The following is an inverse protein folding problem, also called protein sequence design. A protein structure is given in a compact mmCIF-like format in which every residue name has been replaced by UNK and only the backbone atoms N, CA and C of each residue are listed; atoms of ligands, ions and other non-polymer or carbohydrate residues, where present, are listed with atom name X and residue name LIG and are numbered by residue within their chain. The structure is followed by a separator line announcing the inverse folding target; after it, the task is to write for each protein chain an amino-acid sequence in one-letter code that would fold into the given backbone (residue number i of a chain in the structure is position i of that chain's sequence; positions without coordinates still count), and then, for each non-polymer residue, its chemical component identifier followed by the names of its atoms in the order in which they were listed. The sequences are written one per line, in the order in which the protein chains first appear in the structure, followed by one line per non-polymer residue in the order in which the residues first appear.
data_IF_573056241640
#
_entry.id   IF_573056241640
#
_cell.length_a   1.000
_cell.length_b   1.000
_cell.length_c   1.000
_cell.angle_alpha   90.00
_cell.angle_beta   90.00
_cell.angle_gamma   90.00
#
_symmetry.space_group_name_H-M   'P 1'
#
loop_
_entity.id
_entity.type
_entity.pdbx_description
1 polymer ?
2 non-polymer ?
3 non-polymer ?
4 non-polymer ?
5 water ?
#
# COMPACT_ATOMS: atom_id res chain seq x y z
N UNK A 7 -2.57 -28.68 1.04
CA UNK A 7 -2.66 -27.54 1.95
C UNK A 7 -3.58 -26.44 1.42
N UNK A 8 -4.26 -25.75 2.35
CA UNK A 8 -5.22 -24.71 1.97
C UNK A 8 -4.47 -23.44 1.60
N UNK A 9 -4.81 -22.86 0.45
CA UNK A 9 -4.08 -21.72 -0.07
C UNK A 9 -5.03 -20.74 -0.74
N UNK A 10 -4.64 -19.47 -0.73
CA UNK A 10 -5.15 -18.48 -1.67
C UNK A 10 -4.12 -18.23 -2.77
N UNK A 11 -4.62 -17.88 -3.97
CA UNK A 11 -3.76 -17.64 -5.13
C UNK A 11 -3.98 -16.20 -5.58
N UNK A 12 -3.02 -15.34 -5.26
CA UNK A 12 -3.16 -13.90 -5.42
C UNK A 12 -2.46 -13.44 -6.69
N UNK A 13 -3.12 -12.57 -7.46
CA UNK A 13 -2.52 -12.10 -8.72
C UNK A 13 -1.28 -11.26 -8.45
N UNK A 14 -0.25 -11.42 -9.30
CA UNK A 14 0.98 -10.63 -9.18
C UNK A 14 0.75 -9.18 -9.59
N UNK A 15 0.01 -8.93 -10.67
CA UNK A 15 -0.17 -7.55 -11.11
C UNK A 15 -1.43 -6.90 -10.55
N UNK A 16 -2.38 -7.68 -10.06
CA UNK A 16 -3.56 -7.16 -9.34
C UNK A 16 -3.57 -7.83 -7.97
N UNK A 17 -2.74 -7.31 -7.06
CA UNK A 17 -2.46 -8.04 -5.83
C UNK A 17 -3.61 -7.96 -4.83
N UNK A 18 -4.63 -7.20 -5.14
CA UNK A 18 -5.86 -7.22 -4.36
C UNK A 18 -6.84 -8.28 -4.85
N UNK A 19 -6.49 -8.99 -5.92
CA UNK A 19 -7.39 -9.95 -6.53
C UNK A 19 -6.85 -11.36 -6.41
N UNK A 20 -7.78 -12.30 -6.36
CA UNK A 20 -7.55 -13.70 -6.04
C UNK A 20 -8.31 -14.58 -7.01
N UNK A 21 -7.74 -15.73 -7.38
CA UNK A 21 -8.48 -16.72 -8.14
C UNK A 21 -9.64 -17.21 -7.28
N UNK A 22 -10.86 -17.14 -7.80
CA UNK A 22 -11.99 -17.57 -7.00
C UNK A 22 -13.03 -18.26 -7.87
N UNK A 23 -13.88 -19.02 -7.19
CA UNK A 23 -15.02 -19.69 -7.79
C UNK A 23 -16.25 -18.81 -7.60
N UNK A 24 -16.90 -18.43 -8.70
CA UNK A 24 -18.13 -17.64 -8.69
C UNK A 24 -19.22 -18.50 -9.35
N UNK A 25 -19.89 -19.31 -8.53
CA UNK A 25 -20.90 -20.27 -8.99
C UNK A 25 -20.42 -21.02 -10.24
N UNK A 26 -19.25 -21.64 -10.10
CA UNK A 26 -18.52 -22.44 -11.08
C UNK A 26 -17.79 -21.58 -12.10
N UNK A 27 -18.03 -20.27 -12.17
CA UNK A 27 -17.22 -19.40 -13.01
C UNK A 27 -15.89 -19.14 -12.33
N UNK A 28 -14.79 -19.36 -13.06
CA UNK A 28 -13.44 -19.21 -12.51
C UNK A 28 -12.88 -17.85 -12.93
N UNK A 29 -12.63 -16.98 -11.96
CA UNK A 29 -12.16 -15.64 -12.27
C UNK A 29 -11.26 -15.12 -11.16
N UNK A 30 -10.66 -13.95 -11.38
CA UNK A 30 -10.03 -13.21 -10.29
C UNK A 30 -10.94 -12.05 -9.92
N UNK A 31 -11.05 -11.80 -8.61
CA UNK A 31 -11.87 -10.72 -8.08
C UNK A 31 -11.18 -10.16 -6.85
N UNK A 32 -11.48 -8.90 -6.54
CA UNK A 32 -11.18 -8.43 -5.20
C UNK A 32 -12.43 -8.54 -4.33
N UNK A 33 -12.27 -8.25 -3.04
CA UNK A 33 -13.38 -8.28 -2.09
C UNK A 33 -14.16 -9.58 -2.19
N UNK A 34 -13.44 -10.71 -2.23
CA UNK A 34 -14.08 -11.99 -2.47
C UNK A 34 -14.98 -12.35 -1.28
N UNK A 35 -16.26 -12.54 -1.56
CA UNK A 35 -17.27 -12.82 -0.54
C UNK A 35 -18.13 -13.98 -1.03
N UNK A 36 -18.26 -15.07 -0.25
CA UNK A 36 -17.57 -15.39 1.00
C UNK A 36 -16.10 -15.68 0.76
N UNK A 37 -15.25 -15.52 1.79
CA UNK A 37 -13.82 -15.71 1.62
C UNK A 37 -13.47 -17.12 1.14
N UNK A 38 -14.30 -18.11 1.47
CA UNK A 38 -14.02 -19.47 1.07
C UNK A 38 -14.04 -19.64 -0.46
N UNK A 39 -14.69 -18.74 -1.18
CA UNK A 39 -14.64 -18.78 -2.63
C UNK A 39 -13.22 -18.63 -3.16
N UNK A 40 -12.33 -18.02 -2.37
CA UNK A 40 -10.95 -17.82 -2.79
C UNK A 40 -9.98 -18.82 -2.16
N UNK A 41 -10.48 -19.82 -1.43
CA UNK A 41 -9.61 -20.80 -0.78
C UNK A 41 -9.60 -22.09 -1.59
N UNK A 42 -8.40 -22.62 -1.78
CA UNK A 42 -8.20 -23.83 -2.55
C UNK A 42 -7.34 -24.81 -1.73
N UNK A 43 -7.44 -26.09 -2.05
CA UNK A 43 -6.55 -27.10 -1.50
C UNK A 43 -5.60 -27.51 -2.59
N UNK A 44 -4.32 -27.22 -2.42
CA UNK A 44 -3.30 -27.73 -3.32
C UNK A 44 -2.95 -29.15 -2.90
N UNK A 45 -3.18 -30.11 -3.79
CA UNK A 45 -2.98 -31.52 -3.50
C UNK A 45 -1.97 -32.06 -4.49
N UNK A 46 -1.34 -33.20 -4.19
CA UNK A 46 -0.49 -33.84 -5.19
C UNK A 46 -1.24 -34.03 -6.51
N UNK A 47 -0.52 -33.86 -7.61
CA UNK A 47 -1.17 -33.78 -8.91
C UNK A 47 -1.92 -35.07 -9.25
N UNK A 48 -3.12 -34.93 -9.82
CA UNK A 48 -3.92 -36.09 -10.21
C UNK A 48 -3.24 -36.92 -11.29
N UNK A 49 -2.51 -36.28 -12.20
CA UNK A 49 -1.86 -37.00 -13.28
C UNK A 49 -0.43 -37.43 -12.92
N UNK A 50 0.11 -36.92 -11.82
CA UNK A 50 1.46 -37.22 -11.39
C UNK A 50 1.60 -36.60 -10.00
N UNK A 51 1.68 -37.44 -8.98
CA UNK A 51 1.78 -36.89 -7.64
C UNK A 51 3.20 -36.42 -7.33
N UNK A 52 4.14 -36.64 -8.27
CA UNK A 52 5.53 -36.38 -8.02
C UNK A 52 5.96 -34.94 -8.25
N UNK A 53 7.23 -34.71 -7.92
CA UNK A 53 7.72 -33.39 -7.53
C UNK A 53 7.33 -32.32 -8.52
N UNK A 54 6.75 -31.25 -8.00
CA UNK A 54 6.30 -30.13 -8.79
C UNK A 54 4.80 -30.09 -8.98
N UNK A 55 4.20 -31.23 -9.31
CA UNK A 55 2.84 -31.27 -9.85
C UNK A 55 1.79 -31.23 -8.75
N UNK A 56 0.81 -30.34 -8.92
CA UNK A 56 -0.29 -30.20 -7.99
C UNK A 56 -1.59 -30.19 -8.77
N UNK A 57 -2.67 -30.38 -8.05
CA UNK A 57 -4.00 -30.15 -8.56
C UNK A 57 -4.68 -29.20 -7.59
N UNK A 58 -5.59 -28.40 -8.11
CA UNK A 58 -6.14 -27.26 -7.37
C UNK A 58 -7.61 -27.55 -7.09
N UNK A 59 -7.91 -27.86 -5.83
CA UNK A 59 -9.21 -28.39 -5.44
C UNK A 59 -10.02 -27.33 -4.72
N UNK A 60 -11.31 -27.28 -5.03
CA UNK A 60 -12.21 -26.39 -4.30
C UNK A 60 -12.37 -26.84 -2.85
N UNK A 61 -12.39 -25.88 -1.93
CA UNK A 61 -12.63 -26.25 -0.53
C UNK A 61 -14.13 -26.49 -0.29
N UNK A 62 -15.00 -25.89 -1.11
CA UNK A 62 -16.44 -26.04 -0.93
C UNK A 62 -16.95 -27.30 -1.61
N UNK A 63 -16.46 -27.59 -2.81
CA UNK A 63 -16.88 -28.75 -3.60
C UNK A 63 -15.68 -29.69 -3.69
N UNK A 64 -15.45 -30.47 -2.64
CA UNK A 64 -14.34 -31.41 -2.70
C UNK A 64 -14.59 -32.45 -3.78
N UNK A 65 -13.52 -32.88 -4.44
CA UNK A 65 -13.65 -33.65 -5.64
C UNK A 65 -13.79 -32.83 -6.90
N UNK A 66 -14.05 -31.52 -6.78
CA UNK A 66 -14.04 -30.59 -7.90
C UNK A 66 -12.68 -29.91 -7.96
N UNK A 67 -12.15 -29.77 -9.16
CA UNK A 67 -10.83 -29.20 -9.38
C UNK A 67 -10.91 -28.19 -10.53
N UNK A 68 -9.93 -27.30 -10.56
CA UNK A 68 -9.71 -26.47 -11.73
C UNK A 68 -9.13 -27.34 -12.86
N UNK A 69 -9.78 -27.33 -14.01
CA UNK A 69 -9.26 -28.03 -15.17
C UNK A 69 -9.40 -27.13 -16.38
N UNK A 70 -8.45 -27.24 -17.30
CA UNK A 70 -8.59 -26.49 -18.54
C UNK A 70 -9.33 -27.34 -19.58
N UNK A 71 -10.05 -26.64 -20.45
CA UNK A 71 -10.85 -27.26 -21.50
C UNK A 71 -10.96 -26.25 -22.64
N UNK A 72 -10.46 -26.59 -23.82
CA UNK A 72 -10.42 -25.64 -24.93
C UNK A 72 -9.69 -24.37 -24.52
N UNK A 73 -8.71 -24.51 -23.62
CA UNK A 73 -7.85 -23.47 -23.06
C UNK A 73 -8.58 -22.54 -22.09
N UNK A 74 -9.86 -22.75 -21.83
CA UNK A 74 -10.56 -22.02 -20.77
C UNK A 74 -10.56 -22.86 -19.51
N UNK A 75 -10.78 -22.22 -18.39
CA UNK A 75 -10.81 -22.93 -17.12
C UNK A 75 -12.24 -23.17 -16.66
N UNK A 76 -12.46 -24.35 -16.11
CA UNK A 76 -13.74 -24.78 -15.53
C UNK A 76 -13.46 -25.36 -14.16
N UNK A 77 -14.42 -25.23 -13.25
CA UNK A 77 -14.38 -25.95 -11.98
C UNK A 77 -15.28 -27.18 -12.18
N UNK A 78 -14.68 -28.36 -12.14
CA UNK A 78 -15.41 -29.58 -12.49
C UNK A 78 -15.03 -30.73 -11.56
N UNK A 79 -15.97 -31.66 -11.42
CA UNK A 79 -15.77 -32.83 -10.60
C UNK A 79 -14.92 -33.87 -11.33
N UNK A 80 -13.92 -34.42 -10.63
CA UNK A 80 -13.06 -35.43 -11.20
C UNK A 80 -13.89 -36.63 -11.65
N UNK A 81 -13.84 -36.94 -12.95
CA UNK A 81 -14.60 -38.05 -13.50
C UNK A 81 -13.76 -39.31 -13.69
N UNK A 82 -12.56 -39.36 -13.12
CA UNK A 82 -11.70 -40.53 -13.17
C UNK A 82 -10.99 -40.76 -14.48
N UNK A 83 -11.19 -39.92 -15.49
CA UNK A 83 -10.52 -40.09 -16.77
C UNK A 83 -9.10 -39.56 -16.73
N UNK A 84 -8.24 -40.13 -17.57
CA UNK A 84 -6.86 -39.64 -17.65
C UNK A 84 -6.82 -38.22 -18.21
N UNK A 85 -7.67 -37.92 -19.19
CA UNK A 85 -7.73 -36.57 -19.74
C UNK A 85 -8.11 -35.56 -18.66
N UNK A 86 -9.05 -35.91 -17.78
CA UNK A 86 -9.36 -34.99 -16.69
C UNK A 86 -8.13 -34.74 -15.84
N UNK A 87 -7.48 -35.83 -15.41
CA UNK A 87 -6.33 -35.68 -14.51
C UNK A 87 -5.25 -34.82 -15.17
N UNK A 88 -4.99 -35.05 -16.45
CA UNK A 88 -3.97 -34.26 -17.14
C UNK A 88 -4.39 -32.80 -17.29
N UNK A 89 -5.68 -32.55 -17.51
CA UNK A 89 -6.19 -31.19 -17.63
C UNK A 89 -6.25 -30.48 -16.27
N UNK A 90 -6.09 -31.21 -15.17
CA UNK A 90 -6.21 -30.66 -13.82
C UNK A 90 -4.91 -30.76 -13.05
N UNK A 91 -3.79 -30.97 -13.74
CA UNK A 91 -2.50 -31.12 -13.09
C UNK A 91 -1.55 -30.06 -13.65
N UNK A 92 -0.84 -29.39 -12.74
CA UNK A 92 0.02 -28.26 -13.06
C UNK A 92 1.29 -28.34 -12.25
N UNK A 93 2.43 -28.08 -12.90
CA UNK A 93 3.69 -27.99 -12.18
C UNK A 93 3.85 -26.59 -11.61
N UNK A 94 4.13 -26.50 -10.32
CA UNK A 94 4.45 -25.22 -9.70
C UNK A 94 5.90 -24.90 -10.02
N UNK A 95 6.11 -23.79 -10.73
CA UNK A 95 7.45 -23.38 -11.15
C UNK A 95 7.66 -21.96 -10.65
N UNK A 96 8.92 -21.50 -10.61
CA UNK A 96 9.17 -20.10 -10.22
C UNK A 96 8.41 -19.12 -11.12
N UNK A 97 7.97 -18.02 -10.51
CA UNK A 97 7.04 -17.13 -11.20
C UNK A 97 7.65 -16.56 -12.47
N UNK A 98 6.84 -16.53 -13.53
CA UNK A 98 7.36 -16.09 -14.82
C UNK A 98 7.69 -14.60 -14.83
N UNK A 99 6.99 -13.79 -14.03
CA UNK A 99 7.35 -12.38 -13.92
C UNK A 99 8.30 -12.10 -12.77
N UNK A 100 8.48 -13.06 -11.86
CA UNK A 100 9.33 -12.88 -10.68
C UNK A 100 9.54 -14.26 -10.07
N UNK A 101 10.77 -14.79 -10.07
CA UNK A 101 10.96 -16.20 -9.68
C UNK A 101 10.68 -16.48 -8.22
N UNK A 102 10.54 -15.45 -7.39
CA UNK A 102 10.13 -15.66 -6.01
C UNK A 102 8.63 -15.91 -5.88
N UNK A 103 7.86 -15.64 -6.92
CA UNK A 103 6.43 -15.94 -6.93
C UNK A 103 6.23 -17.30 -7.61
N UNK A 104 5.01 -17.60 -8.03
CA UNK A 104 4.66 -18.93 -8.52
C UNK A 104 3.93 -18.83 -9.86
N UNK A 105 4.26 -19.72 -10.79
CA UNK A 105 3.46 -19.93 -11.98
C UNK A 105 3.08 -21.40 -12.06
N UNK A 106 2.02 -21.70 -12.85
CA UNK A 106 1.41 -23.02 -12.89
C UNK A 106 1.45 -23.52 -14.33
N UNK A 107 2.37 -24.44 -14.61
CA UNK A 107 2.62 -24.98 -15.94
C UNK A 107 1.76 -26.21 -16.20
N UNK A 108 1.05 -26.24 -17.32
CA UNK A 108 0.15 -27.36 -17.60
C UNK A 108 0.92 -28.67 -17.72
N UNK A 109 0.35 -29.73 -17.15
CA UNK A 109 0.94 -31.07 -17.28
C UNK A 109 0.97 -31.54 -18.74
N UNK A 110 -0.16 -31.47 -19.45
CA UNK A 110 -0.19 -31.97 -20.81
C UNK A 110 0.13 -30.92 -21.87
N UNK A 111 0.24 -29.64 -21.50
CA UNK A 111 0.68 -28.59 -22.42
C UNK A 111 1.77 -27.79 -21.72
N UNK A 112 2.98 -28.34 -21.63
CA UNK A 112 3.99 -27.77 -20.74
C UNK A 112 4.54 -26.42 -21.21
N UNK A 113 4.18 -25.95 -22.39
CA UNK A 113 4.50 -24.58 -22.77
C UNK A 113 3.41 -23.60 -22.41
N UNK A 114 2.34 -24.05 -21.76
CA UNK A 114 1.21 -23.19 -21.42
C UNK A 114 1.08 -23.07 -19.92
N UNK A 115 0.62 -21.90 -19.48
CA UNK A 115 0.53 -21.55 -18.06
C UNK A 115 -0.85 -21.00 -17.75
N UNK A 116 -1.26 -21.16 -16.49
CA UNK A 116 -2.47 -20.50 -16.03
C UNK A 116 -2.25 -19.00 -16.02
N UNK A 117 -3.20 -18.25 -16.60
CA UNK A 117 -3.11 -16.79 -16.64
C UNK A 117 -4.51 -16.20 -16.60
N UNK A 118 -4.59 -14.95 -16.17
CA UNK A 118 -5.86 -14.25 -16.22
C UNK A 118 -5.90 -13.27 -17.40
N UNK A 119 -7.09 -13.13 -17.97
CA UNK A 119 -7.32 -12.21 -19.08
C UNK A 119 -8.76 -11.74 -19.04
N UNK A 120 -8.98 -10.43 -19.00
CA UNK A 120 -10.32 -9.87 -18.73
C UNK A 120 -10.92 -10.48 -17.47
N UNK A 121 -10.04 -10.75 -16.50
CA UNK A 121 -10.35 -11.31 -15.18
C UNK A 121 -10.81 -12.76 -15.22
N UNK A 122 -10.83 -13.42 -16.37
CA UNK A 122 -11.16 -14.84 -16.45
C UNK A 122 -9.87 -15.65 -16.54
N UNK A 123 -9.95 -16.93 -16.18
CA UNK A 123 -8.78 -17.79 -16.17
C UNK A 123 -8.68 -18.58 -17.47
N UNK A 124 -7.46 -18.63 -18.01
CA UNK A 124 -7.14 -19.31 -19.28
C UNK A 124 -5.85 -20.07 -19.09
N UNK A 125 -5.55 -20.93 -20.08
CA UNK A 125 -4.29 -21.65 -20.17
C UNK A 125 -3.62 -21.22 -21.48
N UNK A 126 -2.56 -20.42 -21.39
CA UNK A 126 -2.00 -19.77 -22.57
C UNK A 126 -0.49 -19.90 -22.64
N UNK A 127 0.02 -19.84 -23.88
CA UNK A 127 1.43 -19.57 -24.08
C UNK A 127 1.74 -18.15 -23.60
N UNK A 128 2.95 -17.96 -23.09
CA UNK A 128 3.30 -16.72 -22.39
C UNK A 128 4.47 -16.09 -23.15
N UNK A 129 4.20 -14.94 -23.77
CA UNK A 129 5.16 -14.27 -24.65
C UNK A 129 5.54 -12.89 -24.10
N UNK A 130 4.56 -12.04 -23.81
CA UNK A 130 4.84 -10.65 -23.48
C UNK A 130 5.06 -10.48 -21.96
N UNK A 131 5.57 -9.30 -21.58
CA UNK A 131 5.66 -8.98 -20.16
C UNK A 131 4.28 -8.94 -19.51
N UNK A 132 3.28 -8.49 -20.26
CA UNK A 132 1.89 -8.56 -19.79
C UNK A 132 1.51 -10.00 -19.50
N UNK A 133 1.74 -10.89 -20.49
CA UNK A 133 1.47 -12.31 -20.28
C UNK A 133 2.17 -12.83 -19.03
N UNK A 134 3.45 -12.48 -18.87
CA UNK A 134 4.19 -13.01 -17.72
C UNK A 134 3.56 -12.57 -16.41
N UNK A 135 3.14 -11.30 -16.32
CA UNK A 135 2.50 -10.85 -15.07
C UNK A 135 1.14 -11.51 -14.89
N UNK A 136 0.39 -11.68 -15.99
CA UNK A 136 -0.92 -12.35 -15.92
C UNK A 136 -0.80 -13.80 -15.51
N UNK A 137 0.39 -14.39 -15.62
CA UNK A 137 0.62 -15.79 -15.31
C UNK A 137 1.37 -15.99 -14.00
N UNK A 138 1.57 -14.94 -13.22
CA UNK A 138 2.33 -15.03 -11.97
C UNK A 138 1.38 -14.82 -10.81
N UNK A 139 1.53 -15.64 -9.77
CA UNK A 139 0.64 -15.61 -8.62
C UNK A 139 1.44 -15.78 -7.34
N UNK A 140 0.91 -15.23 -6.26
CA UNK A 140 1.47 -15.44 -4.93
C UNK A 140 0.62 -16.47 -4.20
N UNK A 141 1.25 -17.56 -3.78
CA UNK A 141 0.58 -18.59 -3.01
C UNK A 141 0.63 -18.19 -1.54
N UNK A 142 -0.53 -17.98 -0.94
CA UNK A 142 -0.63 -17.65 0.48
C UNK A 142 -1.22 -18.89 1.16
N UNK A 143 -0.42 -19.52 2.01
CA UNK A 143 -0.83 -20.79 2.62
C UNK A 143 -0.54 -20.77 4.11
N UNK A 144 -0.61 -21.94 4.76
CA UNK A 144 -0.50 -21.99 6.22
C UNK A 144 0.87 -21.60 6.71
N UNK A 145 1.90 -21.69 5.88
CA UNK A 145 3.23 -21.24 6.28
C UNK A 145 3.39 -19.74 6.17
N UNK A 146 2.50 -19.04 5.48
CA UNK A 146 2.61 -17.60 5.38
C UNK A 146 2.34 -16.94 6.74
N UNK A 147 2.89 -15.74 6.91
CA UNK A 147 2.63 -14.98 8.13
C UNK A 147 1.14 -14.77 8.26
N UNK A 148 0.59 -15.14 9.42
CA UNK A 148 -0.83 -14.97 9.76
C UNK A 148 -1.06 -13.55 10.24
N UNK A 149 -1.81 -12.72 9.51
CA UNK A 149 -2.03 -11.34 9.97
C UNK A 149 -2.81 -11.22 11.29
N UNK A 150 -3.45 -12.30 11.76
CA UNK A 150 -4.19 -12.26 13.01
C UNK A 150 -3.38 -12.73 14.20
N UNK A 151 -2.13 -13.13 14.00
CA UNK A 151 -1.30 -13.65 15.07
C UNK A 151 -0.39 -12.53 15.59
N UNK A 152 -0.41 -12.30 16.89
CA UNK A 152 0.42 -11.24 17.47
C UNK A 152 1.85 -11.70 17.67
N UNK A 153 2.78 -10.74 17.62
CA UNK A 153 4.20 -11.02 17.82
C UNK A 153 4.88 -9.71 18.20
N UNK A 154 5.65 -9.73 19.29
CA UNK A 154 6.35 -8.51 19.71
C UNK A 154 7.63 -8.26 18.92
N UNK A 155 8.19 -9.28 18.29
CA UNK A 155 9.35 -9.06 17.44
C UNK A 155 8.92 -8.51 16.09
N UNK A 156 9.64 -7.52 15.59
CA UNK A 156 9.38 -6.91 14.29
C UNK A 156 10.48 -7.35 13.34
N UNK A 157 10.18 -8.34 12.50
CA UNK A 157 11.08 -8.83 11.47
C UNK A 157 10.30 -8.77 10.16
N UNK A 158 10.81 -7.99 9.21
CA UNK A 158 10.14 -7.83 7.93
C UNK A 158 11.08 -8.26 6.82
N UNK A 159 10.48 -8.59 5.68
CA UNK A 159 11.23 -8.72 4.44
C UNK A 159 10.77 -7.60 3.52
N UNK A 160 11.69 -6.71 3.18
CA UNK A 160 11.38 -5.58 2.31
C UNK A 160 11.61 -5.96 0.84
N UNK A 161 10.72 -5.60 -0.09
CA UNK A 161 9.48 -4.82 0.10
C UNK A 161 8.39 -5.59 0.84
N UNK A 162 7.73 -4.93 1.80
CA UNK A 162 6.63 -5.57 2.49
C UNK A 162 5.43 -5.70 1.58
N UNK A 163 5.06 -4.61 0.89
CA UNK A 163 3.95 -4.63 -0.05
C UNK A 163 4.44 -4.03 -1.35
N UNK A 164 4.44 -4.84 -2.41
CA UNK A 164 4.88 -4.34 -3.70
C UNK A 164 3.81 -3.47 -4.35
N UNK A 165 4.28 -2.46 -5.10
CA UNK A 165 3.43 -1.62 -5.94
C UNK A 165 2.31 -0.96 -5.13
N UNK A 166 2.68 -0.45 -3.96
CA UNK A 166 1.83 0.44 -3.17
C UNK A 166 2.69 1.61 -2.74
N UNK A 167 2.28 2.82 -3.07
CA UNK A 167 3.04 4.02 -2.74
C UNK A 167 2.33 4.79 -1.62
N UNK A 168 3.04 5.78 -1.06
CA UNK A 168 2.49 6.62 0.00
C UNK A 168 1.92 5.77 1.15
N UNK A 169 2.70 4.82 1.69
CA UNK A 169 2.12 3.90 2.68
C UNK A 169 1.79 4.61 3.99
N UNK A 170 0.54 4.49 4.41
CA UNK A 170 0.08 4.97 5.71
C UNK A 170 -0.18 3.77 6.62
N UNK A 171 0.50 3.72 7.77
CA UNK A 171 0.31 2.62 8.72
C UNK A 171 -0.05 3.20 10.08
N UNK A 172 -1.18 2.75 10.62
CA UNK A 172 -1.74 3.27 11.87
C UNK A 172 -1.95 2.10 12.82
N UNK A 173 -1.26 2.16 13.98
CA UNK A 173 -1.39 1.14 15.02
C UNK A 173 -2.59 1.50 15.90
N UNK A 174 -3.65 0.72 15.79
CA UNK A 174 -4.89 0.97 16.52
C UNK A 174 -4.83 0.29 17.89
N UNK A 175 -5.81 0.64 18.74
CA UNK A 175 -5.85 0.14 20.11
C UNK A 175 -6.49 -1.25 20.23
N UNK A 176 -6.84 -1.89 19.11
CA UNK A 176 -7.29 -3.27 19.07
C UNK A 176 -6.15 -4.27 18.82
N UNK A 177 -4.90 -3.80 18.74
CA UNK A 177 -3.79 -4.68 18.46
C UNK A 177 -3.56 -4.96 16.98
N UNK A 178 -4.10 -4.14 16.09
CA UNK A 178 -3.88 -4.27 14.66
C UNK A 178 -3.23 -3.00 14.12
N UNK A 179 -2.28 -3.18 13.20
CA UNK A 179 -1.92 -2.12 12.26
C UNK A 179 -2.93 -2.08 11.13
N UNK A 180 -3.28 -0.87 10.70
CA UNK A 180 -4.14 -0.64 9.55
C UNK A 180 -3.35 0.11 8.49
N UNK A 181 -3.40 -0.35 7.24
CA UNK A 181 -2.57 0.24 6.20
C UNK A 181 -3.44 0.69 5.05
N UNK A 182 -3.24 1.93 4.63
CA UNK A 182 -3.78 2.44 3.38
C UNK A 182 -2.62 2.95 2.55
N UNK A 183 -2.82 2.98 1.23
CA UNK A 183 -1.72 3.39 0.35
C UNK A 183 -2.33 3.81 -0.98
N UNK A 184 -1.52 4.52 -1.78
CA UNK A 184 -1.91 4.79 -3.16
C UNK A 184 -1.76 3.52 -3.99
N UNK A 185 -2.75 3.23 -4.81
CA UNK A 185 -2.65 2.10 -5.74
C UNK A 185 -2.17 2.63 -7.09
N UNK A 186 -1.52 1.80 -7.91
CA UNK A 186 -0.88 2.32 -9.13
C UNK A 186 -1.84 2.95 -10.12
N UNK A 187 -3.11 2.53 -10.13
CA UNK A 187 -4.10 3.12 -11.03
C UNK A 187 -4.70 4.40 -10.47
N UNK A 188 -4.40 4.71 -9.20
CA UNK A 188 -4.91 5.90 -8.53
C UNK A 188 -6.43 6.01 -8.67
N UNK A 189 -7.14 4.89 -8.46
CA UNK A 189 -8.57 4.87 -8.77
C UNK A 189 -9.44 4.32 -7.65
N UNK A 190 -8.89 4.06 -6.47
CA UNK A 190 -9.70 3.46 -5.42
C UNK A 190 -8.92 3.60 -4.11
N UNK A 191 -9.61 3.29 -3.01
CA UNK A 191 -9.03 3.32 -1.66
C UNK A 191 -9.00 1.90 -1.13
N UNK A 192 -7.80 1.43 -0.79
CA UNK A 192 -7.55 0.07 -0.34
C UNK A 192 -7.14 0.05 1.12
N UNK A 193 -7.72 -0.89 1.90
CA UNK A 193 -7.41 -1.04 3.32
C UNK A 193 -7.04 -2.49 3.63
N UNK A 194 -6.05 -2.67 4.51
CA UNK A 194 -5.71 -3.99 5.03
C UNK A 194 -5.29 -3.84 6.49
N UNK A 195 -5.24 -4.96 7.20
CA UNK A 195 -4.80 -4.91 8.60
C UNK A 195 -4.01 -6.17 8.94
N UNK A 196 -3.17 -6.03 9.97
CA UNK A 196 -2.32 -7.11 10.43
C UNK A 196 -1.83 -6.76 11.82
N UNK A 197 -1.65 -7.79 12.66
CA UNK A 197 -1.12 -7.54 14.00
C UNK A 197 0.38 -7.26 13.96
N UNK A 198 1.06 -7.67 12.89
CA UNK A 198 2.48 -7.42 12.70
C UNK A 198 2.69 -6.72 11.35
N UNK A 199 3.76 -5.92 11.27
CA UNK A 199 4.08 -5.28 10.00
C UNK A 199 4.32 -6.31 8.90
N UNK A 200 5.00 -7.41 9.22
CA UNK A 200 5.26 -8.38 8.15
C UNK A 200 3.96 -9.00 7.65
N UNK A 201 2.97 -9.17 8.53
CA UNK A 201 1.68 -9.68 8.12
C UNK A 201 0.93 -8.79 7.16
N UNK A 202 1.31 -7.50 7.05
CA UNK A 202 0.71 -6.64 6.05
C UNK A 202 0.97 -7.19 4.65
N UNK A 203 2.04 -7.97 4.50
CA UNK A 203 2.36 -8.53 3.19
C UNK A 203 1.31 -9.54 2.75
N UNK A 204 0.84 -10.36 3.68
CA UNK A 204 -0.05 -11.46 3.35
C UNK A 204 -1.51 -11.15 3.65
N UNK A 205 -1.80 -10.03 4.32
CA UNK A 205 -3.18 -9.70 4.65
C UNK A 205 -4.02 -9.52 3.39
N UNK A 206 -5.28 -9.91 3.48
CA UNK A 206 -6.20 -9.73 2.37
C UNK A 206 -6.70 -8.30 2.34
N UNK A 207 -6.35 -7.51 1.32
CA UNK A 207 -6.81 -6.13 1.28
C UNK A 207 -8.27 -6.06 0.83
N UNK A 208 -8.91 -4.96 1.20
CA UNK A 208 -10.27 -4.70 0.77
C UNK A 208 -10.33 -3.36 0.05
N UNK A 209 -10.98 -3.33 -1.12
CA UNK A 209 -11.30 -2.06 -1.77
C UNK A 209 -12.50 -1.48 -1.03
N UNK A 210 -12.29 -0.45 -0.22
CA UNK A 210 -13.41 0.08 0.54
C UNK A 210 -14.14 1.18 -0.21
N UNK A 211 -13.55 1.75 -1.26
CA UNK A 211 -14.14 2.87 -1.99
C UNK A 211 -13.50 2.95 -3.37
N UNK A 212 -14.34 3.13 -4.41
CA UNK A 212 -13.86 3.34 -5.77
C UNK A 212 -14.29 4.71 -6.25
N UNK A 213 -13.48 5.28 -7.14
CA UNK A 213 -13.72 6.65 -7.58
C UNK A 213 -15.01 6.71 -8.40
N UNK A 214 -15.59 7.91 -8.44
CA UNK A 214 -16.79 8.15 -9.21
C UNK A 214 -16.49 8.02 -10.69
N UNK A 215 -17.50 7.63 -11.46
CA UNK A 215 -17.24 7.45 -12.89
C UNK A 215 -17.16 8.78 -13.65
N UNK A 216 -17.61 9.89 -13.06
CA UNK A 216 -17.42 11.20 -13.66
C UNK A 216 -17.45 12.26 -12.56
N UNK A 217 -16.97 13.45 -12.90
CA UNK A 217 -17.15 14.60 -12.02
C UNK A 217 -16.27 14.59 -10.79
N UNK A 218 -16.86 14.98 -9.66
CA UNK A 218 -16.12 15.13 -8.42
C UNK A 218 -15.65 13.76 -7.95
N UNK A 219 -14.47 13.71 -7.31
CA UNK A 219 -13.89 12.46 -6.85
C UNK A 219 -13.73 11.45 -7.97
N UNK A 220 -13.46 11.94 -9.19
CA UNK A 220 -13.46 11.11 -10.37
C UNK A 220 -12.15 11.12 -11.13
N UNK A 221 -11.14 11.78 -10.56
CA UNK A 221 -9.82 11.83 -11.15
C UNK A 221 -8.83 10.96 -10.38
N UNK A 222 -7.60 11.42 -10.25
CA UNK A 222 -6.61 10.70 -9.46
C UNK A 222 -7.03 10.61 -8.01
N UNK A 223 -6.88 9.42 -7.42
CA UNK A 223 -7.14 9.13 -6.01
C UNK A 223 -5.78 8.89 -5.35
N UNK A 224 -5.38 9.76 -4.43
CA UNK A 224 -4.02 9.77 -3.92
C UNK A 224 -3.94 9.72 -2.39
N UNK A 225 -3.01 8.92 -1.89
CA UNK A 225 -2.51 8.98 -0.51
C UNK A 225 -3.56 8.99 0.60
N UNK A 226 -4.46 8.00 0.64
CA UNK A 226 -5.43 7.97 1.72
C UNK A 226 -4.74 7.64 3.04
N UNK A 227 -5.26 8.23 4.12
CA UNK A 227 -4.83 7.88 5.49
C UNK A 227 -6.05 7.52 6.33
N UNK A 228 -6.01 6.40 7.05
CA UNK A 228 -7.09 6.04 7.96
C UNK A 228 -6.71 6.42 9.38
N UNK A 229 -7.64 7.07 10.08
CA UNK A 229 -7.47 7.56 11.44
C UNK A 229 -8.69 7.19 12.28
N UNK A 230 -8.47 7.03 13.57
CA UNK A 230 -9.55 6.80 14.53
C UNK A 230 -9.68 8.05 15.39
N UNK A 231 -10.82 8.72 15.32
CA UNK A 231 -11.03 10.00 16.01
C UNK A 231 -12.42 10.00 16.63
N UNK A 232 -12.48 10.29 17.93
CA UNK A 232 -13.74 10.42 18.66
C UNK A 232 -14.66 9.24 18.38
N UNK A 233 -14.10 8.04 18.43
CA UNK A 233 -14.87 6.81 18.31
C UNK A 233 -15.26 6.39 16.91
N UNK A 234 -14.79 7.07 15.87
CA UNK A 234 -15.18 6.74 14.50
C UNK A 234 -13.94 6.67 13.62
N UNK A 235 -14.04 5.92 12.54
CA UNK A 235 -12.97 5.87 11.55
C UNK A 235 -13.13 6.95 10.49
N UNK A 236 -12.02 7.53 10.08
CA UNK A 236 -11.99 8.52 9.02
C UNK A 236 -10.90 8.17 8.04
N UNK A 237 -11.19 8.37 6.75
CA UNK A 237 -10.15 8.31 5.75
C UNK A 237 -10.04 9.68 5.12
N UNK A 238 -8.85 10.27 5.23
CA UNK A 238 -8.52 11.51 4.53
C UNK A 238 -7.76 11.15 3.27
N UNK A 239 -8.24 11.65 2.12
CA UNK A 239 -7.58 11.31 0.86
C UNK A 239 -7.72 12.48 -0.09
N UNK A 240 -6.97 12.41 -1.18
CA UNK A 240 -6.91 13.47 -2.17
C UNK A 240 -7.46 12.95 -3.49
N UNK A 241 -8.25 13.79 -4.17
CA UNK A 241 -8.93 13.35 -5.38
C UNK A 241 -9.13 14.51 -6.35
N UNK A 242 -8.85 14.24 -7.63
CA UNK A 242 -9.15 15.18 -8.70
C UNK A 242 -10.52 14.88 -9.27
N UNK A 243 -10.82 15.51 -10.42
CA UNK A 243 -12.09 15.30 -11.09
C UNK A 243 -11.90 14.52 -12.38
N UNK A 244 -13.01 14.03 -12.94
CA UNK A 244 -12.87 13.27 -14.18
C UNK A 244 -12.44 14.16 -15.35
N UNK A 245 -12.77 15.45 -15.32
CA UNK A 245 -12.36 16.33 -16.40
C UNK A 245 -10.98 16.95 -16.18
N UNK A 246 -10.45 16.86 -14.96
CA UNK A 246 -9.06 17.25 -14.70
C UNK A 246 -8.55 16.36 -13.58
N UNK A 247 -7.85 15.29 -13.95
CA UNK A 247 -7.38 14.34 -12.94
C UNK A 247 -6.48 14.99 -11.89
N UNK A 248 -5.91 16.16 -12.19
CA UNK A 248 -4.97 16.81 -11.28
C UNK A 248 -5.56 17.99 -10.53
N UNK A 249 -6.85 18.25 -10.70
CA UNK A 249 -7.53 19.31 -9.95
C UNK A 249 -7.93 18.76 -8.58
N UNK A 250 -6.92 18.61 -7.74
CA UNK A 250 -7.02 17.72 -6.59
C UNK A 250 -7.37 18.53 -5.33
N UNK A 251 -8.28 17.98 -4.54
CA UNK A 251 -8.68 18.52 -3.25
C UNK A 251 -8.71 17.40 -2.23
N UNK A 252 -8.86 17.78 -0.96
CA UNK A 252 -9.00 16.83 0.13
C UNK A 252 -10.46 16.39 0.30
N UNK A 253 -10.65 15.09 0.54
CA UNK A 253 -11.96 14.51 0.81
C UNK A 253 -11.88 13.59 2.02
N UNK A 254 -13.04 13.28 2.60
CA UNK A 254 -13.14 12.49 3.82
C UNK A 254 -14.20 11.41 3.66
N UNK A 255 -13.89 10.20 4.12
CA UNK A 255 -14.85 9.12 4.32
C UNK A 255 -14.98 8.85 5.81
N UNK A 256 -16.16 8.42 6.23
CA UNK A 256 -16.42 8.18 7.64
C UNK A 256 -17.03 6.79 7.81
N UNK A 257 -16.59 6.06 8.84
CA UNK A 257 -17.16 4.76 9.16
C UNK A 257 -17.34 4.66 10.67
N UNK A 258 -18.60 4.61 11.12
CA UNK A 258 -18.93 4.45 12.53
C UNK A 258 -18.77 3.01 13.02
N UNK A 259 -18.88 2.05 12.11
CA UNK A 259 -18.75 0.65 12.49
C UNK A 259 -17.36 0.39 13.06
N UNK A 260 -17.28 -0.60 13.95
CA UNK A 260 -16.04 -0.77 14.70
C UNK A 260 -14.93 -1.39 13.86
N UNK A 261 -15.28 -2.30 12.95
CA UNK A 261 -14.28 -2.90 12.08
C UNK A 261 -14.34 -2.19 10.73
N UNK A 262 -13.30 -1.44 10.35
CA UNK A 262 -13.38 -0.69 9.07
C UNK A 262 -13.25 -1.58 7.85
N UNK A 263 -12.83 -2.84 8.02
CA UNK A 263 -12.80 -3.79 6.91
C UNK A 263 -14.16 -4.43 6.63
N UNK A 264 -15.13 -4.33 7.54
CA UNK A 264 -16.47 -4.84 7.30
C UNK A 264 -17.53 -3.75 7.37
N UNK A 265 -17.21 -2.57 7.90
CA UNK A 265 -18.20 -1.57 8.13
C UNK A 265 -18.56 -0.79 6.87
N UNK A 266 -19.54 0.07 7.02
CA UNK A 266 -20.01 0.89 5.92
C UNK A 266 -19.29 2.24 5.93
N UNK A 267 -18.73 2.61 4.79
CA UNK A 267 -18.03 3.87 4.64
C UNK A 267 -18.91 4.88 3.91
N UNK A 268 -18.99 6.09 4.44
CA UNK A 268 -19.85 7.15 3.92
C UNK A 268 -18.99 8.33 3.45
N UNK A 269 -19.30 8.86 2.28
CA UNK A 269 -18.63 10.08 1.81
C UNK A 269 -19.10 11.26 2.63
N UNK A 270 -18.15 12.07 3.10
CA UNK A 270 -18.49 13.29 3.82
C UNK A 270 -18.25 14.55 3.01
N UNK A 271 -17.60 14.45 1.85
CA UNK A 271 -17.35 15.60 1.01
C UNK A 271 -15.97 16.17 1.19
N UNK A 272 -15.80 17.39 0.66
CA UNK A 272 -14.50 18.03 0.62
C UNK A 272 -14.14 18.60 1.98
N UNK A 273 -12.88 18.41 2.37
CA UNK A 273 -12.33 19.06 3.56
C UNK A 273 -11.73 20.37 3.06
N UNK A 274 -12.44 21.47 3.32
CA UNK A 274 -12.08 22.74 2.72
C UNK A 274 -11.00 23.43 3.55
N UNK A 275 -10.09 24.12 2.86
CA UNK A 275 -9.09 24.97 3.50
C UNK A 275 -9.35 26.43 3.13
N UNK A 276 -8.37 27.30 3.41
CA UNK A 276 -8.64 28.74 3.29
C UNK A 276 -8.83 29.21 1.86
N UNK A 277 -8.39 28.45 0.86
CA UNK A 277 -8.62 28.84 -0.54
C UNK A 277 -8.64 27.59 -1.40
N UNK A 278 -9.22 27.70 -2.59
CA UNK A 278 -9.35 26.58 -3.52
C UNK A 278 -8.14 26.52 -4.44
N UNK A 279 -7.41 25.40 -4.39
CA UNK A 279 -6.25 25.18 -5.22
C UNK A 279 -5.87 23.71 -5.05
N UNK A 280 -4.86 23.27 -5.81
CA UNK A 280 -4.23 21.96 -5.68
C UNK A 280 -3.91 21.68 -4.22
N UNK A 281 -4.56 20.68 -3.61
CA UNK A 281 -4.43 20.38 -2.18
C UNK A 281 -4.38 18.87 -2.00
N UNK A 282 -3.41 18.36 -1.21
CA UNK A 282 -3.23 16.92 -1.14
C UNK A 282 -2.50 16.52 0.15
N UNK A 283 -2.45 15.21 0.37
CA UNK A 283 -1.54 14.58 1.35
C UNK A 283 -1.81 15.05 2.78
N UNK A 284 -3.08 15.17 3.16
CA UNK A 284 -3.40 15.62 4.51
C UNK A 284 -3.13 14.52 5.54
N UNK A 285 -2.65 14.94 6.71
CA UNK A 285 -2.56 14.06 7.87
C UNK A 285 -3.08 14.85 9.08
N UNK A 286 -3.25 14.15 10.20
CA UNK A 286 -3.68 14.82 11.41
C UNK A 286 -3.01 14.22 12.63
N UNK A 287 -2.87 15.03 13.67
CA UNK A 287 -2.34 14.59 14.95
C UNK A 287 -2.98 15.42 16.05
N UNK A 288 -2.91 14.91 17.27
CA UNK A 288 -3.41 15.58 18.47
C UNK A 288 -2.24 15.88 19.39
N UNK A 289 -2.34 17.00 20.10
CA UNK A 289 -1.34 17.34 21.10
C UNK A 289 -1.96 18.24 22.15
N UNK A 290 -1.85 17.83 23.41
CA UNK A 290 -2.30 18.65 24.54
C UNK A 290 -3.74 19.15 24.36
N UNK A 291 -4.61 18.26 23.87
CA UNK A 291 -6.02 18.57 23.72
C UNK A 291 -6.43 19.28 22.45
N UNK A 292 -5.50 19.61 21.57
CA UNK A 292 -5.83 20.24 20.29
C UNK A 292 -5.49 19.30 19.14
N UNK A 293 -6.39 19.20 18.17
CA UNK A 293 -6.14 18.44 16.96
C UNK A 293 -5.77 19.40 15.82
N UNK A 294 -4.82 18.97 15.01
CA UNK A 294 -4.28 19.75 13.90
C UNK A 294 -4.45 18.97 12.62
N UNK A 295 -4.63 19.70 11.52
CA UNK A 295 -4.46 19.13 10.17
C UNK A 295 -3.14 19.65 9.61
N UNK A 296 -2.38 18.76 8.96
CA UNK A 296 -1.12 19.11 8.29
C UNK A 296 -1.20 18.59 6.86
N UNK A 297 -0.93 19.45 5.88
CA UNK A 297 -1.19 19.04 4.50
C UNK A 297 -0.33 19.83 3.53
N UNK A 298 -0.45 19.47 2.26
CA UNK A 298 0.26 20.14 1.18
C UNK A 298 -0.72 20.92 0.31
N UNK A 299 -0.36 22.16 -0.06
CA UNK A 299 -1.26 22.97 -0.88
C UNK A 299 -0.48 23.97 -1.72
N UNK A 300 -0.98 24.17 -2.95
CA UNK A 300 -0.47 25.21 -3.83
C UNK A 300 -0.93 26.59 -3.37
N UNK A 301 0.02 27.52 -3.25
CA UNK A 301 -0.31 28.93 -3.10
C UNK A 301 -0.09 29.61 -4.45
N UNK A 302 -1.11 30.21 -5.06
CA UNK A 302 -0.90 30.80 -6.40
C UNK A 302 0.22 31.83 -6.46
N UNK A 303 0.59 32.41 -5.31
CA UNK A 303 1.60 33.47 -5.24
C UNK A 303 3.00 32.95 -5.03
N UNK A 304 3.19 31.63 -4.88
CA UNK A 304 4.50 31.03 -4.64
C UNK A 304 4.77 30.02 -5.75
N UNK A 305 5.96 30.10 -6.36
CA UNK A 305 6.36 29.22 -7.46
C UNK A 305 6.84 27.86 -6.92
N UNK A 306 5.93 27.16 -6.26
CA UNK A 306 6.15 25.77 -5.90
C UNK A 306 4.86 25.03 -6.18
N UNK A 307 4.98 23.72 -6.45
CA UNK A 307 3.78 22.92 -6.63
C UNK A 307 2.94 22.87 -5.37
N UNK A 308 3.58 22.85 -4.21
CA UNK A 308 2.84 22.81 -2.95
C UNK A 308 3.77 23.15 -1.79
N UNK A 309 3.17 23.69 -0.73
CA UNK A 309 3.86 24.00 0.51
C UNK A 309 3.18 23.23 1.64
N UNK A 310 3.86 23.15 2.79
CA UNK A 310 3.29 22.46 3.96
C UNK A 310 2.56 23.47 4.81
N UNK A 311 1.31 23.15 5.18
CA UNK A 311 0.46 23.97 6.04
C UNK A 311 0.03 23.19 7.28
N UNK A 312 -0.20 23.92 8.35
CA UNK A 312 -0.81 23.40 9.56
C UNK A 312 -1.99 24.28 9.91
N UNK A 313 -3.03 23.68 10.48
CA UNK A 313 -4.15 24.44 11.03
C UNK A 313 -4.81 23.64 12.15
N UNK A 314 -5.42 24.36 13.08
CA UNK A 314 -6.22 23.71 14.10
C UNK A 314 -7.49 23.12 13.47
N UNK A 315 -7.92 21.97 13.95
CA UNK A 315 -9.15 21.39 13.46
C UNK A 315 -10.31 21.66 14.43
N UNK A 316 -11.52 21.62 13.88
CA UNK A 316 -12.77 21.74 14.63
C UNK A 316 -13.52 20.44 14.39
N UNK A 317 -13.11 19.39 15.09
CA UNK A 317 -13.62 18.06 14.83
C UNK A 317 -12.93 17.45 13.62
N UNK A 318 -13.21 16.17 13.34
CA UNK A 318 -12.49 15.47 12.27
C UNK A 318 -12.84 15.93 10.88
N UNK A 319 -13.83 16.81 10.71
CA UNK A 319 -14.32 17.13 9.39
C UNK A 319 -14.02 18.55 8.94
N UNK A 320 -13.32 19.36 9.74
CA UNK A 320 -13.03 20.73 9.29
C UNK A 320 -11.82 21.31 10.01
N UNK A 321 -11.20 22.29 9.37
CA UNK A 321 -10.23 23.15 10.04
C UNK A 321 -10.96 24.39 10.52
N UNK A 322 -10.31 25.15 11.39
CA UNK A 322 -10.80 26.42 11.86
C UNK A 322 -9.67 27.44 11.84
N UNK A 323 -10.03 28.71 11.63
CA UNK A 323 -9.00 29.72 11.63
C UNK A 323 -8.18 29.72 10.35
N UNK A 324 -7.00 30.33 10.45
CA UNK A 324 -6.15 30.53 9.29
C UNK A 324 -5.13 29.40 9.18
N UNK A 325 -4.89 28.94 7.95
CA UNK A 325 -3.83 27.97 7.75
C UNK A 325 -2.48 28.69 7.72
N UNK A 326 -1.45 28.00 8.20
CA UNK A 326 -0.13 28.60 8.40
C UNK A 326 0.87 27.80 7.57
N UNK A 327 1.63 28.50 6.73
CA UNK A 327 2.69 27.83 5.98
C UNK A 327 3.91 27.60 6.88
N UNK A 328 4.33 26.34 7.01
CA UNK A 328 5.49 26.00 7.85
C UNK A 328 6.63 25.40 7.04
N UNK A 329 6.45 25.15 5.75
CA UNK A 329 7.57 24.79 4.90
C UNK A 329 7.23 25.16 3.46
N UNK A 330 8.22 25.67 2.74
CA UNK A 330 8.14 25.90 1.30
C UNK A 330 9.51 25.59 0.70
N UNK A 331 9.57 25.12 -0.56
CA UNK A 331 10.87 24.73 -1.13
C UNK A 331 11.85 25.89 -1.15
N UNK A 332 13.06 25.63 -0.68
CA UNK A 332 14.07 26.66 -0.49
C UNK A 332 15.42 26.17 -0.98
N UNK A 333 15.76 24.93 -0.68
CA UNK A 333 17.05 24.38 -1.07
C UNK A 333 16.95 23.65 -2.40
N UNK A 334 18.09 23.54 -3.08
CA UNK A 334 18.08 22.87 -4.38
C UNK A 334 17.59 21.44 -4.27
N UNK A 335 17.87 20.75 -3.16
CA UNK A 335 17.41 19.37 -3.05
C UNK A 335 15.90 19.25 -2.90
N UNK A 336 15.19 20.35 -2.71
CA UNK A 336 13.73 20.36 -2.74
C UNK A 336 13.16 20.64 -4.12
N UNK A 337 14.01 20.91 -5.12
CA UNK A 337 13.54 21.45 -6.38
C UNK A 337 14.05 20.70 -7.60
N UNK A 338 14.56 19.48 -7.42
CA UNK A 338 15.00 18.69 -8.56
C UNK A 338 13.77 18.17 -9.29
N UNK A 339 13.66 18.50 -10.58
CA UNK A 339 12.48 18.20 -11.35
C UNK A 339 11.49 19.34 -11.25
N UNK A 340 10.99 19.55 -10.04
CA UNK A 340 10.15 20.71 -9.77
C UNK A 340 10.21 20.96 -8.27
N UNK A 341 9.86 22.18 -7.89
CA UNK A 341 9.90 22.61 -6.50
C UNK A 341 8.63 22.11 -5.80
N UNK A 342 8.79 21.33 -4.73
CA UNK A 342 7.62 20.73 -4.08
C UNK A 342 7.98 20.34 -2.65
N UNK A 343 7.05 20.60 -1.73
CA UNK A 343 6.97 19.99 -0.41
C UNK A 343 5.63 19.28 -0.32
N UNK A 344 5.63 18.01 0.05
CA UNK A 344 4.38 17.25 0.17
C UNK A 344 4.57 16.12 1.18
N UNK A 345 3.60 15.21 1.25
CA UNK A 345 3.68 14.04 2.10
C UNK A 345 4.10 14.26 3.56
N UNK A 346 3.47 15.21 4.26
CA UNK A 346 3.84 15.42 5.67
C UNK A 346 3.48 14.22 6.55
N UNK A 347 4.30 14.01 7.58
CA UNK A 347 4.09 12.93 8.52
C UNK A 347 4.63 13.37 9.89
N UNK A 348 3.87 13.09 10.94
CA UNK A 348 4.15 13.65 12.27
C UNK A 348 4.68 12.56 13.20
N UNK A 349 5.68 12.93 13.99
CA UNK A 349 6.28 12.03 14.98
C UNK A 349 6.52 12.84 16.24
N UNK A 350 6.00 12.40 17.39
CA UNK A 350 6.20 13.13 18.65
C UNK A 350 7.20 12.38 19.50
N UNK A 351 8.20 13.10 20.02
CA UNK A 351 9.25 12.45 20.80
C UNK A 351 10.09 13.49 21.50
N UNK A 352 10.55 13.18 22.71
CA UNK A 352 11.61 13.94 23.38
C UNK A 352 11.24 15.43 23.48
N UNK A 353 10.00 15.71 23.87
CA UNK A 353 9.58 17.10 24.00
C UNK A 353 9.52 17.88 22.72
N UNK A 354 9.47 17.22 21.58
CA UNK A 354 9.43 17.91 20.30
C UNK A 354 8.33 17.30 19.44
N UNK A 355 7.93 18.05 18.43
CA UNK A 355 7.06 17.55 17.38
C UNK A 355 7.84 17.61 16.08
N UNK A 356 8.00 16.45 15.45
CA UNK A 356 8.74 16.30 14.20
C UNK A 356 7.77 16.10 13.05
N UNK A 357 7.99 16.81 11.96
CA UNK A 357 7.20 16.63 10.73
C UNK A 357 8.19 16.39 9.60
N UNK A 358 8.23 15.16 9.08
CA UNK A 358 8.96 14.97 7.84
C UNK A 358 8.06 15.34 6.68
N UNK A 359 8.69 15.64 5.55
CA UNK A 359 7.98 15.89 4.30
C UNK A 359 8.84 15.38 3.16
N UNK A 360 8.25 15.26 1.99
CA UNK A 360 8.98 14.81 0.81
C UNK A 360 9.12 15.96 -0.17
N UNK A 361 10.18 15.92 -0.96
CA UNK A 361 10.49 17.03 -1.85
C UNK A 361 11.11 16.48 -3.13
N UNK A 362 11.16 17.34 -4.15
CA UNK A 362 11.60 17.03 -5.51
C UNK A 362 10.66 16.04 -6.18
N UNK A 363 10.92 15.75 -7.46
CA UNK A 363 10.08 14.88 -8.27
C UNK A 363 10.01 13.47 -7.69
N UNK A 364 8.96 12.75 -8.06
CA UNK A 364 8.69 11.40 -7.58
C UNK A 364 9.47 10.33 -8.35
N UNK A 365 10.65 10.68 -8.84
CA UNK A 365 11.52 9.67 -9.45
C UNK A 365 12.62 9.37 -8.45
N UNK A 366 13.83 9.04 -8.92
CA UNK A 366 14.90 8.75 -7.98
C UNK A 366 15.32 9.99 -7.19
N UNK A 367 14.92 11.18 -7.61
CA UNK A 367 15.32 12.41 -6.93
C UNK A 367 14.47 12.70 -5.69
N UNK A 368 13.36 11.98 -5.50
CA UNK A 368 12.53 12.12 -4.32
C UNK A 368 13.37 11.94 -3.06
N UNK A 369 13.09 12.75 -2.05
CA UNK A 369 13.79 12.64 -0.76
C UNK A 369 12.93 13.26 0.32
N UNK A 370 13.42 13.20 1.56
CA UNK A 370 12.68 13.71 2.72
C UNK A 370 13.47 14.82 3.41
N UNK A 371 12.73 15.81 3.91
CA UNK A 371 13.22 16.81 4.82
C UNK A 371 12.56 16.70 6.18
N UNK A 372 12.98 17.58 7.11
CA UNK A 372 12.49 17.53 8.48
C UNK A 372 12.19 18.92 9.03
N UNK A 373 11.02 19.05 9.64
CA UNK A 373 10.62 20.22 10.42
C UNK A 373 10.54 19.82 11.89
N UNK A 374 11.00 20.72 12.78
CA UNK A 374 11.06 20.45 14.21
C UNK A 374 10.53 21.66 14.98
N UNK A 375 9.61 21.40 15.90
CA UNK A 375 9.12 22.40 16.85
C UNK A 375 9.24 21.86 18.26
N UNK A 376 9.37 22.76 19.22
CA UNK A 376 9.23 22.37 20.61
C UNK A 376 7.78 22.05 20.91
N UNK A 377 7.52 20.99 21.68
CA UNK A 377 6.11 20.63 21.90
C UNK A 377 5.41 21.54 22.91
N UNK A 378 6.10 22.55 23.44
CA UNK A 378 5.44 23.59 24.23
C UNK A 378 5.23 24.88 23.43
N UNK A 379 5.70 24.94 22.19
CA UNK A 379 5.56 26.14 21.40
C UNK A 379 4.15 26.25 20.82
N UNK A 380 3.83 27.45 20.35
CA UNK A 380 2.64 27.71 19.53
C UNK A 380 2.88 27.08 18.16
N UNK A 381 2.22 25.95 17.90
CA UNK A 381 2.46 25.22 16.67
C UNK A 381 1.89 25.93 15.45
N UNK A 382 1.08 26.98 15.64
CA UNK A 382 0.54 27.79 14.56
C UNK A 382 1.35 29.06 14.32
N UNK A 383 2.49 29.20 15.00
CA UNK A 383 3.44 30.27 14.73
C UNK A 383 4.53 29.72 13.82
N UNK A 384 4.73 30.25 12.62
CA UNK A 384 5.77 29.70 11.75
C UNK A 384 7.16 29.73 12.38
N UNK A 385 7.45 30.73 13.21
CA UNK A 385 8.75 30.81 13.86
C UNK A 385 8.99 29.70 14.86
N UNK A 386 7.99 28.89 15.18
CA UNK A 386 8.18 27.72 16.03
C UNK A 386 8.82 26.54 15.30
N UNK A 387 8.83 26.55 13.98
CA UNK A 387 9.24 25.40 13.17
C UNK A 387 10.60 25.66 12.55
N UNK A 388 11.50 24.68 12.65
CA UNK A 388 12.85 24.79 12.13
C UNK A 388 13.04 23.71 11.06
N UNK A 389 13.40 24.11 9.85
CA UNK A 389 13.66 23.16 8.78
C UNK A 389 15.13 22.76 8.79
N UNK A 390 15.39 21.46 8.71
CA UNK A 390 16.78 21.02 8.60
C UNK A 390 17.32 21.39 7.21
N UNK A 391 18.58 21.84 7.14
CA UNK A 391 19.08 22.39 5.86
C UNK A 391 19.42 21.36 4.79
N UNK A 392 19.53 20.08 5.15
CA UNK A 392 19.87 19.01 4.23
C UNK A 392 18.78 17.96 4.25
N UNK A 393 18.68 17.11 3.22
CA UNK A 393 17.74 15.99 3.30
C UNK A 393 18.09 15.11 4.49
N UNK A 394 17.05 14.52 5.09
CA UNK A 394 17.24 13.58 6.19
C UNK A 394 17.03 12.13 5.77
N UNK A 395 16.65 11.89 4.52
CA UNK A 395 16.49 10.54 3.98
C UNK A 395 16.51 10.69 2.47
N UNK A 396 17.30 9.86 1.78
CA UNK A 396 17.46 10.03 0.35
C UNK A 396 17.93 8.73 -0.29
N UNK A 397 17.96 8.73 -1.64
CA UNK A 397 18.42 7.57 -2.38
C UNK A 397 19.77 7.09 -1.87
N UNK A 398 20.03 5.79 -2.01
CA UNK A 398 21.32 5.23 -1.62
C UNK A 398 21.72 4.16 -2.63
N UNK A 399 22.65 4.48 -3.53
CA UNK A 399 23.03 3.51 -4.57
C UNK A 399 23.62 2.23 -4.01
N UNK A 400 24.34 2.28 -2.89
CA UNK A 400 25.00 1.07 -2.41
C UNK A 400 23.98 0.08 -1.85
N UNK A 401 22.83 0.54 -1.38
CA UNK A 401 21.74 -0.36 -0.98
C UNK A 401 20.74 -0.58 -2.09
N UNK A 402 20.88 0.11 -3.22
CA UNK A 402 20.01 -0.08 -4.36
C UNK A 402 18.62 0.46 -4.21
N UNK A 403 18.43 1.48 -3.36
CA UNK A 403 17.11 2.05 -3.10
C UNK A 403 17.05 3.50 -3.57
N UNK A 404 16.00 3.86 -4.31
CA UNK A 404 15.95 5.12 -5.03
C UNK A 404 14.64 5.87 -4.79
N UNK A 405 14.75 7.17 -4.55
CA UNK A 405 13.60 8.03 -4.36
C UNK A 405 12.71 7.69 -3.18
N UNK A 406 13.27 7.57 -1.98
CA UNK A 406 12.43 7.19 -0.83
C UNK A 406 11.62 8.36 -0.31
N UNK A 407 10.39 8.10 0.10
CA UNK A 407 9.60 9.18 0.66
C UNK A 407 8.16 8.81 0.89
N UNK A 408 7.34 9.86 0.95
CA UNK A 408 6.00 9.91 1.53
C UNK A 408 5.80 8.84 2.59
N UNK A 409 6.40 9.07 3.73
CA UNK A 409 6.49 8.12 4.82
C UNK A 409 5.34 8.30 5.80
N UNK A 410 5.16 7.30 6.66
CA UNK A 410 4.38 7.43 7.87
C UNK A 410 5.22 6.88 9.03
N UNK A 411 4.76 7.13 10.25
CA UNK A 411 5.46 6.65 11.44
C UNK A 411 4.52 5.79 12.25
N UNK A 412 5.04 4.66 12.73
CA UNK A 412 4.30 3.83 13.65
C UNK A 412 5.28 3.31 14.70
N UNK A 413 4.86 2.31 15.46
CA UNK A 413 5.68 1.74 16.53
C UNK A 413 5.65 0.23 16.44
N UNK A 414 6.62 -0.40 17.11
CA UNK A 414 6.50 -1.81 17.46
C UNK A 414 5.20 -2.03 18.24
N UNK A 415 4.71 -3.27 18.29
CA UNK A 415 3.46 -3.53 19.02
C UNK A 415 3.52 -3.11 20.49
N UNK A 416 4.67 -3.19 21.12
CA UNK A 416 4.79 -2.78 22.51
C UNK A 416 5.02 -1.28 22.66
N UNK A 417 5.07 -0.53 21.57
CA UNK A 417 5.23 0.91 21.61
C UNK A 417 6.61 1.40 21.95
N UNK A 418 7.60 0.52 22.10
CA UNK A 418 8.87 0.97 22.64
C UNK A 418 9.81 1.55 21.59
N UNK A 419 9.65 1.22 20.31
CA UNK A 419 10.49 1.80 19.27
C UNK A 419 9.62 2.37 18.17
N UNK A 420 10.17 3.36 17.47
CA UNK A 420 9.50 4.02 16.37
C UNK A 420 9.98 3.40 15.06
N UNK A 421 9.05 3.24 14.13
CA UNK A 421 9.32 2.58 12.86
C UNK A 421 8.81 3.49 11.75
N UNK A 422 9.62 3.67 10.73
CA UNK A 422 9.22 4.46 9.57
C UNK A 422 8.81 3.51 8.46
N UNK A 423 7.69 3.81 7.83
CA UNK A 423 7.18 3.07 6.67
C UNK A 423 7.15 4.06 5.52
N UNK A 424 7.69 3.68 4.37
CA UNK A 424 7.87 4.63 3.27
C UNK A 424 7.94 3.82 1.97
N UNK A 425 7.91 4.52 0.83
CA UNK A 425 8.09 3.81 -0.43
C UNK A 425 9.44 4.14 -1.05
N UNK A 426 9.91 3.25 -1.91
CA UNK A 426 11.08 3.50 -2.75
C UNK A 426 11.09 2.49 -3.88
N UNK A 427 11.85 2.81 -4.93
CA UNK A 427 12.11 1.89 -6.03
C UNK A 427 13.47 1.24 -5.84
N UNK A 428 13.62 0.01 -6.33
CA UNK A 428 14.89 -0.68 -6.28
C UNK A 428 15.65 -0.60 -7.60
N UNK A 429 15.37 0.43 -8.40
CA UNK A 429 16.20 0.79 -9.54
C UNK A 429 16.14 2.29 -9.74
N UNK A 430 17.09 2.83 -10.49
CA UNK A 430 17.18 4.29 -10.60
C UNK A 430 16.44 4.84 -11.81
N UNK A 431 16.65 4.23 -12.98
CA UNK A 431 16.20 4.81 -14.24
C UNK A 431 14.73 4.50 -14.50
N UNK A 432 13.96 5.53 -14.80
CA UNK A 432 12.54 5.42 -15.11
C UNK A 432 12.31 5.83 -16.56
N UNK A 433 11.54 5.04 -17.28
CA UNK A 433 11.12 5.36 -18.63
C UNK A 433 9.77 6.05 -18.57
N UNK A 434 9.68 7.27 -19.09
CA UNK A 434 8.41 7.98 -19.13
C UNK A 434 8.09 8.76 -17.87
N UNK A 435 6.86 9.26 -17.86
CA UNK A 435 6.31 10.00 -16.73
C UNK A 435 6.40 9.13 -15.47
N UNK A 436 7.17 9.55 -14.44
CA UNK A 436 7.34 8.67 -13.25
C UNK A 436 6.05 8.38 -12.52
N UNK A 437 5.05 9.26 -12.63
CA UNK A 437 3.75 9.02 -11.98
C UNK A 437 3.13 7.71 -12.44
N UNK A 438 3.51 7.23 -13.63
CA UNK A 438 2.94 6.03 -14.19
C UNK A 438 3.93 4.87 -14.23
N UNK A 439 5.09 5.01 -13.58
CA UNK A 439 5.89 3.85 -13.21
C UNK A 439 5.35 3.31 -11.88
N UNK A 440 4.82 2.09 -11.85
CA UNK A 440 4.09 1.62 -10.66
C UNK A 440 4.95 0.97 -9.58
N UNK A 441 6.28 0.99 -9.71
CA UNK A 441 7.12 0.11 -8.91
C UNK A 441 7.68 0.75 -7.64
N UNK A 442 7.03 1.78 -7.11
CA UNK A 442 7.33 2.19 -5.75
C UNK A 442 6.74 1.16 -4.78
N UNK A 443 7.58 0.57 -3.94
CA UNK A 443 7.17 -0.50 -3.03
C UNK A 443 7.20 0.01 -1.60
N UNK A 444 6.31 -0.55 -0.77
CA UNK A 444 6.22 -0.19 0.63
C UNK A 444 7.23 -1.00 1.46
N UNK A 445 7.95 -0.32 2.36
CA UNK A 445 8.98 -0.97 3.16
C UNK A 445 9.09 -0.25 4.50
N UNK A 446 9.87 -0.85 5.43
CA UNK A 446 9.96 -0.31 6.78
C UNK A 446 11.34 -0.54 7.37
N UNK A 447 11.71 0.36 8.27
CA UNK A 447 12.95 0.20 9.03
C UNK A 447 12.87 1.05 10.29
N UNK A 448 13.78 0.76 11.22
CA UNK A 448 13.76 1.41 12.52
C UNK A 448 14.08 2.90 12.36
N UNK A 449 13.54 3.71 13.27
CA UNK A 449 13.94 5.09 13.46
C UNK A 449 14.94 5.09 14.62
N UNK A 450 16.16 5.56 14.37
CA UNK A 450 17.09 5.68 15.49
C UNK A 450 16.99 7.08 16.08
N UNK A 451 17.62 7.26 17.24
CA UNK A 451 17.57 8.53 17.95
C UNK A 451 18.99 8.99 18.27
N UNK A 452 19.28 10.23 17.91
CA UNK A 452 20.54 10.85 18.26
C UNK A 452 20.55 11.22 19.75
N UNK A 453 21.76 11.37 20.29
CA UNK A 453 21.90 11.71 21.71
C UNK A 453 21.13 12.99 22.06
N UNK A 454 20.97 13.91 21.10
CA UNK A 454 20.25 15.15 21.36
C UNK A 454 18.73 15.00 21.21
N UNK A 455 18.23 13.79 21.00
CA UNK A 455 16.80 13.55 20.95
C UNK A 455 16.15 13.75 19.60
N UNK A 456 16.93 13.97 18.54
CA UNK A 456 16.40 14.12 17.19
C UNK A 456 16.48 12.80 16.43
N UNK A 457 15.66 12.62 15.40
CA UNK A 457 15.63 11.32 14.71
C UNK A 457 16.79 11.14 13.75
N UNK A 458 17.31 9.93 13.72
CA UNK A 458 18.30 9.50 12.75
C UNK A 458 17.64 8.42 11.88
N UNK A 459 17.30 8.80 10.65
CA UNK A 459 16.63 7.88 9.74
C UNK A 459 17.61 7.00 8.99
N UNK A 460 18.90 7.32 9.03
CA UNK A 460 19.89 6.48 8.37
C UNK A 460 19.77 6.56 6.86
N UNK A 461 19.96 5.41 6.22
CA UNK A 461 19.87 5.27 4.76
C UNK A 461 18.84 4.17 4.49
N UNK A 462 18.16 4.19 3.35
CA UNK A 462 17.18 3.12 3.08
C UNK A 462 17.87 1.76 3.04
N UNK A 463 17.34 0.81 3.81
CA UNK A 463 17.99 -0.50 3.90
C UNK A 463 17.81 -1.25 2.59
N UNK A 464 18.76 -2.13 2.29
CA UNK A 464 18.65 -2.96 1.11
C UNK A 464 17.48 -3.94 1.24
N UNK A 465 16.98 -4.38 0.09
CA UNK A 465 15.93 -5.39 0.08
C UNK A 465 16.37 -6.65 0.85
N UNK A 466 15.40 -7.34 1.40
CA UNK A 466 15.64 -8.57 2.12
C UNK A 466 15.12 -8.50 3.54
N UNK A 467 15.50 -9.48 4.33
CA UNK A 467 15.00 -9.60 5.69
C UNK A 467 15.65 -8.56 6.59
N UNK A 468 14.83 -7.77 7.28
CA UNK A 468 15.29 -6.72 8.18
C UNK A 468 14.74 -6.98 9.57
N UNK A 469 15.63 -7.21 10.53
CA UNK A 469 15.24 -7.39 11.92
C UNK A 469 15.13 -6.00 12.52
N UNK A 470 13.89 -5.50 12.65
CA UNK A 470 13.73 -4.11 13.11
C UNK A 470 13.82 -4.04 14.63
N UNK A 471 13.23 -5.01 15.34
CA UNK A 471 13.10 -4.91 16.78
C UNK A 471 12.91 -6.31 17.38
N UNK A 472 13.72 -6.62 18.38
CA UNK A 472 13.49 -7.76 19.27
C UNK A 472 13.42 -7.20 20.68
N UNK A 473 12.37 -7.45 21.45
CA UNK A 473 12.28 -6.88 22.79
C UNK A 473 13.34 -7.47 23.70
N UNK A 474 13.89 -6.67 24.62
CA UNK A 474 14.84 -7.04 25.68
C UNK A 474 14.30 -8.08 26.66
#
# INVERSE_FOLDING_TARGET
MTGADGAIAKLQSYNYSHMYIRNANFDVRIDDNVTPETDAQWVLVPGLANSGEGYVSIQSVDHLGYYLRHWNYDFRLEKNDGTRIFAEDATFKMVPGLADPSYTSFQSYNYPTRYIRHYNYLLRLDEIVTALDREDATFRVIDSSSVDPDKADDSVIVTNPIVRRRADPWVYRHTDGYYYMTASVPEYDRIELRRSRTLQGLSTATPKTIWRRHSSGIMGGHIWAPEIHFIDGKWYIYFSAGTSTNYFDIRLYVLECSDSNPLTGTWVEKGQLKTNWESFTLDATTFEHNGTRYLVWAQKDPKIASNSNIYIAKMNGPLAITGNQVMISTPEYSWEKIGYAVNEGPAVLKKNGKIFITFSASATDANYCMGLLTASDTANLLDPKSWHKSPNPVFQSNPSTGQYGPGHNSFTTSPDGKVDIMVYHARNYRDITGDPLYDPNRHTRAQIVNWNADGTPDFGIPVADGTNVIYIPPQTPTPIPTNSPTPSDLIYLEHHHHHH
#
